data_IF_804108656806
#
_entry.id   IF_804108656806
#
_cell.length_a   1.000
_cell.length_b   1.000
_cell.length_c   1.000
_cell.angle_alpha   90.00
_cell.angle_beta   90.00
_cell.angle_gamma   90.00
#
_symmetry.space_group_name_H-M   'P 1'
#
loop_
_entity.id
_entity.type
_entity.pdbx_description
1 polymer ?
#
# COMPACT_ATOMS: atom_id res chain seq x y z
N UNK A 1 -6.93 9.61 18.41
CA UNK A 1 -7.15 7.78 19.12
C UNK A 1 -6.33 7.31 18.98
N UNK A 2 -5.74 6.27 19.01
CA UNK A 2 -4.54 4.95 18.60
C UNK A 2 -5.78 4.17 18.62
N UNK A 3 -6.48 3.28 17.69
CA UNK A 3 -6.49 2.21 18.14
C UNK A 3 -5.85 0.62 17.70
N UNK A 4 -5.32 0.00 18.34
CA UNK A 4 -4.67 -1.16 18.08
C UNK A 4 -5.33 -2.69 18.92
N UNK A 5 -5.90 -3.39 17.86
CA UNK A 5 -6.15 -4.84 17.80
C UNK A 5 -5.54 -5.75 17.92
N UNK A 6 -5.31 -6.65 19.09
CA UNK A 6 -4.54 -7.77 19.02
C UNK A 6 -5.25 -8.83 18.14
N UNK A 7 -6.35 -9.12 18.01
CA UNK A 7 -6.68 -9.65 16.61
C UNK A 7 -7.29 -9.10 15.28
N UNK A 8 -6.65 -9.25 14.17
CA UNK A 8 -6.71 -8.65 12.78
C UNK A 8 -8.68 -9.32 12.27
N UNK A 9 -8.32 -10.31 12.32
CA UNK A 9 -10.09 -10.95 11.96
C UNK A 9 -11.22 -10.67 12.76
N UNK A 10 -11.22 -10.43 14.15
CA UNK A 10 -12.06 -9.64 15.22
C UNK A 10 -11.77 -8.37 15.32
N UNK A 11 -11.98 -7.11 14.98
CA UNK A 11 -11.92 -5.54 15.11
C UNK A 11 -13.39 -5.57 15.71
N UNK A 12 -13.54 -4.60 16.77
CA UNK A 12 -14.43 -3.79 16.79
C UNK A 12 -14.34 -1.87 16.67
N UNK A 13 -15.50 -1.46 15.72
CA UNK A 13 -15.31 0.05 15.25
C UNK A 13 -16.39 0.56 16.08
N UNK A 14 -17.26 -0.24 16.78
CA UNK A 14 -18.10 0.61 17.40
C UNK A 14 -17.96 1.88 18.05
N UNK A 15 -16.68 2.29 18.76
CA UNK A 15 -16.23 3.40 19.51
C UNK A 15 -15.61 4.54 18.17
N UNK A 16 -15.11 3.88 16.87
CA UNK A 16 -14.84 4.72 16.08
C UNK A 16 -15.69 5.09 14.77
N UNK A 17 -16.45 6.81 14.84
CA UNK A 17 -16.78 6.81 13.59
C UNK A 17 -16.01 6.89 12.51
N UNK A 18 -16.16 5.58 11.59
CA UNK A 18 -15.26 5.65 10.42
C UNK A 18 -16.29 6.66 9.44
N UNK A 19 -17.29 7.21 9.09
CA UNK A 19 -18.23 8.10 8.32
C UNK A 19 -17.05 8.94 8.51
N UNK A 20 -15.73 9.83 9.57
CA UNK A 20 -15.45 10.92 9.18
C UNK A 20 -14.26 10.65 8.49
N UNK A 21 -13.85 9.85 8.53
CA UNK A 21 -12.37 9.23 7.45
C UNK A 21 -12.47 9.46 6.04
N UNK A 22 -11.49 10.12 5.14
CA UNK A 22 -12.01 9.96 3.86
C UNK A 22 -10.74 8.77 3.28
N UNK A 23 -10.06 8.64 3.63
CA UNK A 23 -9.12 7.17 3.05
C UNK A 23 -8.59 6.20 4.05
N UNK A 24 -8.88 5.42 3.86
CA UNK A 24 -7.63 4.06 4.07
C UNK A 24 -6.78 3.72 3.83
N UNK A 25 -5.27 3.57 4.28
CA UNK A 25 -3.93 3.18 4.06
C UNK A 25 -3.78 1.75 4.46
N UNK A 26 -4.57 0.56 3.58
CA UNK A 26 -4.56 -0.71 3.66
C UNK A 26 -2.56 -1.15 3.73
N UNK A 27 -2.02 -1.16 4.57
CA UNK A 27 -0.40 -1.71 4.00
C UNK A 27 -0.02 -3.12 4.71
N UNK A 28 -1.04 -3.91 5.31
CA UNK A 28 -1.32 -5.07 5.99
C UNK A 28 -0.45 -6.45 4.74
N UNK A 29 0.48 -7.13 5.10
CA UNK A 29 0.56 -7.95 4.31
C UNK A 29 1.86 -8.65 4.84
N UNK A 30 1.77 -10.03 4.24
CA UNK A 30 2.54 -11.21 4.23
C UNK A 30 3.29 -11.30 3.17
N UNK A 31 4.51 -12.83 3.59
CA UNK A 31 5.28 -13.13 2.36
C UNK A 31 4.45 -14.15 2.56
N UNK A 32 4.44 -14.99 1.20
CA UNK A 32 3.96 -16.18 0.87
C UNK A 32 5.08 -17.06 0.96
N UNK A 33 6.66 -16.58 1.48
CA UNK A 33 7.68 -17.53 1.16
C UNK A 33 6.98 -18.48 2.35
N UNK A 34 7.17 -19.68 2.12
CA UNK A 34 7.34 -20.73 3.59
C UNK A 34 5.58 -21.21 3.92
N UNK A 35 4.53 -20.18 3.28
CA UNK A 35 3.29 -20.45 3.60
C UNK A 35 2.40 -21.48 2.79
N UNK A 36 1.40 -22.38 3.09
CA UNK A 36 0.75 -23.06 1.99
C UNK A 36 -0.06 -22.38 1.56
N UNK A 37 -1.09 -22.53 0.79
CA UNK A 37 -1.99 -21.71 -0.22
C UNK A 37 -3.03 -21.33 0.66
N UNK A 38 -3.16 -21.97 1.57
CA UNK A 38 -5.35 -21.75 2.38
C UNK A 38 -4.75 -20.70 3.05
N UNK A 39 -3.27 -20.72 3.90
CA UNK A 39 -2.88 -19.86 4.62
C UNK A 39 -2.37 -18.33 4.26
N UNK A 40 -1.76 -18.29 3.41
CA UNK A 40 -1.66 -17.56 2.81
C UNK A 40 -2.49 -16.41 1.96
N UNK A 41 -3.84 -17.20 1.26
CA UNK A 41 -5.02 -16.68 1.17
C UNK A 41 -5.77 -16.19 2.32
N UNK A 42 -6.25 -16.83 3.89
CA UNK A 42 -6.65 -16.32 4.32
C UNK A 42 -5.62 -15.02 5.01
N UNK A 43 -4.80 -15.34 5.64
CA UNK A 43 -3.97 -13.63 5.69
C UNK A 43 -4.12 -12.54 4.44
N UNK A 44 -4.16 -13.04 3.39
CA UNK A 44 -3.92 -11.52 2.49
C UNK A 44 -5.07 -11.43 1.55
N UNK A 45 -6.16 -12.38 1.49
CA UNK A 45 -7.32 -12.17 0.70
C UNK A 45 -8.03 -12.19 2.06
N UNK A 46 -8.69 -12.92 2.50
CA UNK A 46 -9.86 -13.19 3.34
C UNK A 46 -9.54 -11.86 4.79
N UNK A 47 -8.17 -11.37 5.30
CA UNK A 47 -8.18 -10.63 6.22
C UNK A 47 -8.53 -9.14 5.88
N UNK A 48 -8.13 -9.28 4.42
CA UNK A 48 -8.28 -7.61 3.56
C UNK A 48 -9.47 -7.15 3.26
N UNK A 49 -10.26 -8.68 2.78
CA UNK A 49 -12.09 -7.97 2.14
C UNK A 49 -12.93 -8.14 3.46
N UNK A 50 -12.24 -8.74 4.43
CA UNK A 50 -13.02 -8.42 6.11
C UNK A 50 -13.19 -6.67 6.59
N UNK A 51 -12.03 -6.58 6.29
CA UNK A 51 -11.48 -4.51 6.99
C UNK A 51 -12.66 -4.20 5.69
N UNK A 52 -12.10 -4.88 4.17
CA UNK A 52 -12.64 -3.50 3.68
C UNK A 52 -14.41 -3.73 3.48
N UNK A 53 -14.86 -4.85 3.50
CA UNK A 53 -16.42 -5.27 3.55
C UNK A 53 -16.84 -4.34 4.98
N UNK A 54 -16.37 -4.38 5.92
CA UNK A 54 -16.76 -3.19 6.98
C UNK A 54 -16.56 -1.90 6.80
N UNK A 55 -15.82 -1.93 6.60
CA UNK A 55 -15.09 -0.19 5.78
C UNK A 55 -16.64 0.21 4.59
N UNK A 56 -16.77 -1.00 4.11
CA UNK A 56 -17.58 0.22 2.76
C UNK A 56 -19.00 0.07 3.71
N UNK A 57 -19.19 -0.89 4.37
CA UNK A 57 -20.61 -0.73 5.26
C UNK A 57 -20.71 0.51 6.10
N UNK A 58 -20.20 1.63 6.62
CA UNK A 58 -20.05 2.55 7.08
C UNK A 58 -19.42 3.66 6.42
N UNK A 59 -18.68 3.87 5.22
CA UNK A 59 -18.55 4.76 4.12
C UNK A 59 -18.20 4.12 3.16
N UNK A 60 -19.19 3.93 2.00
CA UNK A 60 -18.76 3.40 0.83
C UNK A 60 -18.20 4.42 -0.66
N UNK A 61 -17.84 5.49 0.29
CA UNK A 61 -17.01 6.51 -0.88
C UNK A 61 -15.96 6.68 -0.16
N UNK A 62 -15.28 6.36 1.01
CA UNK A 62 -13.86 5.56 1.39
C UNK A 62 -12.92 6.00 -0.17
N UNK A 63 -12.11 6.03 0.43
CA UNK A 63 -10.93 6.37 -0.60
C UNK A 63 -10.01 5.09 0.05
N UNK A 64 -9.66 3.52 -0.46
CA UNK A 64 -9.17 2.84 -0.38
C UNK A 64 -8.14 2.39 -0.87
N UNK A 65 -7.02 2.62 -0.04
CA UNK A 65 -5.45 2.80 -0.66
C UNK A 65 -5.39 0.96 -0.62
N UNK A 66 -4.41 0.04 -1.42
CA UNK A 66 -3.96 -1.18 -0.82
C UNK A 66 -2.91 -1.45 -1.76
N UNK A 67 -1.85 -1.99 -0.63
CA UNK A 67 0.02 -1.64 -1.30
C UNK A 67 -0.44 -3.40 -1.70
N UNK A 68 -0.17 -3.71 -3.07
CA UNK A 68 0.04 -4.84 -3.65
C UNK A 68 1.08 -4.93 -4.15
N UNK A 69 2.08 -5.67 -5.46
CA UNK A 69 3.36 -6.28 -6.08
C UNK A 69 3.45 -6.12 -7.33
N UNK A 70 4.71 -5.47 -7.37
CA UNK A 70 4.37 -5.74 -9.17
C UNK A 70 4.23 -6.68 -9.43
N UNK A 71 4.09 -7.02 -10.74
CA UNK A 71 3.60 -8.60 -11.00
C UNK A 71 2.15 -9.60 -10.25
N UNK A 72 1.61 -8.59 -9.61
CA UNK A 72 0.43 -9.23 -9.28
C UNK A 72 -0.68 -9.51 -10.56
N UNK A 73 -1.48 -10.40 -10.32
CA UNK A 73 -1.74 -11.31 -11.23
C UNK A 73 -1.45 -12.14 -12.74
N UNK A 74 -0.40 -12.65 -12.49
CA UNK A 74 1.20 -13.36 -12.42
C UNK A 74 0.81 -14.79 -11.86
N UNK A 75 1.48 -15.39 -12.25
CA UNK A 75 1.60 -17.29 -12.62
C UNK A 75 1.92 -17.15 -10.61
N UNK A 76 2.74 -17.04 -10.38
CA UNK A 76 2.82 -17.13 -8.85
C UNK A 76 1.91 -17.47 -7.71
N UNK A 77 1.70 -18.03 -6.54
CA UNK A 77 0.54 -18.51 -5.90
C UNK A 77 0.43 -16.78 -5.10
N UNK A 78 1.60 -15.82 -4.50
CA UNK A 78 1.04 -14.45 -4.01
C UNK A 78 0.58 -13.57 -5.06
N UNK A 79 0.73 -13.87 -6.25
CA UNK A 79 0.56 -12.76 -7.08
C UNK A 79 -0.84 -12.85 -7.79
N UNK A 80 -1.48 -14.39 -7.98
CA UNK A 80 -2.51 -14.71 -8.40
C UNK A 80 -3.74 -14.22 -6.91
N UNK A 81 -3.41 -14.39 -5.57
CA UNK A 81 -3.93 -13.89 -4.48
C UNK A 81 -4.22 -12.26 -4.29
N UNK A 82 -3.08 -11.49 -4.89
CA UNK A 82 -3.41 -10.09 -4.48
C UNK A 82 -4.06 -9.97 -5.53
N UNK A 83 -4.22 -10.55 -7.34
CA UNK A 83 -4.76 -10.11 -8.08
C UNK A 83 -6.15 -10.10 -7.63
N UNK A 84 -6.55 -11.52 -7.07
CA UNK A 84 -8.16 -11.80 -6.62
C UNK A 84 -8.49 -10.32 -5.62
N UNK A 85 -7.64 -10.57 -4.46
CA UNK A 85 -7.98 -9.02 -3.97
C UNK A 85 -7.87 -8.11 -4.48
N UNK A 86 -7.01 -6.99 -5.59
CA UNK A 86 -7.16 -6.19 -6.12
C UNK A 86 -8.57 -6.54 -6.75
N UNK A 87 -9.04 -7.09 -7.27
CA UNK A 87 -10.52 -7.47 -8.34
C UNK A 87 -11.22 -7.10 -7.01
N UNK A 88 -11.33 -7.70 -6.24
CA UNK A 88 -12.44 -7.79 -5.35
C UNK A 88 -13.30 -6.12 -4.36
N UNK A 89 -11.44 -5.43 -4.45
CA UNK A 89 -11.66 -4.35 -3.87
C UNK A 89 -12.02 -3.36 -4.96
N UNK A 90 -11.41 -3.63 -6.19
CA UNK A 90 -12.11 -2.16 -7.13
C UNK A 90 -13.22 -3.06 -7.83
N UNK A 91 -13.72 -3.62 -7.20
CA UNK A 91 -15.63 -3.71 -7.22
C UNK A 91 -16.00 -3.46 -6.36
N UNK A 92 -15.68 -3.51 -4.86
CA UNK A 92 -16.23 -3.08 -3.86
C UNK A 92 -16.39 -1.39 -3.35
N UNK A 93 -15.13 -0.67 -3.71
CA UNK A 93 -14.84 0.55 -3.59
C UNK A 93 -15.07 1.52 -4.71
N UNK A 94 -15.86 2.26 -5.14
CA UNK A 94 -15.29 3.32 -6.27
C UNK A 94 -14.08 3.84 -6.54
N UNK A 95 -14.12 4.15 -5.45
CA UNK A 95 -12.62 5.10 -4.56
C UNK A 95 -11.67 4.04 -4.62
N UNK A 96 -10.88 3.08 -5.50
CA UNK A 96 -10.23 1.95 -4.34
C UNK A 96 -9.15 2.08 -5.52
N UNK A 97 -7.44 1.90 -4.61
CA UNK A 97 -6.62 2.57 -5.78
C UNK A 97 -5.42 1.03 -5.33
N UNK A 98 -4.91 0.35 -6.18
CA UNK A 98 -4.40 -0.60 -6.10
C UNK A 98 -2.37 -0.30 -6.56
N UNK A 99 -1.49 0.02 -5.49
CA UNK A 99 -0.56 0.24 -5.08
C UNK A 99 0.85 -0.88 -5.88
N UNK A 100 0.93 -0.94 -6.93
CA UNK A 100 1.52 -1.99 -7.23
C UNK A 100 3.42 -2.09 -6.69
N UNK A 101 3.62 -2.05 -5.86
CA UNK A 101 4.91 -1.69 -5.49
C UNK A 101 6.20 -3.10 -6.21
N UNK A 102 7.13 -2.07 -6.48
CA UNK A 102 8.53 -3.27 -7.02
C UNK A 102 8.91 -3.13 -5.60
N UNK A 103 10.26 -2.01 -5.74
CA UNK A 103 11.62 -1.92 -4.74
C UNK A 103 11.03 -0.61 -3.88
N UNK A 104 11.19 -0.78 -2.89
CA UNK A 104 11.03 0.29 -2.00
C UNK A 104 12.61 0.57 -1.08
N UNK A 105 12.97 2.10 -1.15
CA UNK A 105 14.26 2.36 -0.39
C UNK A 105 13.44 2.85 1.07
N UNK A 106 13.62 2.07 1.82
CA UNK A 106 13.18 2.83 3.41
C UNK A 106 14.03 4.19 3.33
N UNK A 107 13.72 5.13 3.95
CA UNK A 107 14.76 6.41 4.52
C UNK A 107 14.39 6.74 5.57
N UNK A 108 13.97 6.36 6.59
CA UNK A 108 13.18 6.86 8.08
C UNK A 108 13.58 5.66 9.30
N UNK A 109 14.71 4.75 8.33
CA UNK A 109 15.40 3.34 9.09
C UNK A 109 14.09 2.67 9.41
N UNK A 110 13.13 2.39 9.00
CA UNK A 110 12.23 1.67 8.23
C UNK A 110 12.91 0.15 8.39
N UNK A 111 12.97 -0.73 9.39
CA UNK A 111 13.56 -2.21 9.36
C UNK A 111 12.58 -3.39 9.41
N UNK A 112 12.71 -4.38 8.14
CA UNK A 112 11.49 -5.50 7.99
C UNK A 112 12.13 -5.95 8.78
N UNK A 113 10.63 -6.70 9.20
CA UNK A 113 10.64 -7.76 10.22
C UNK A 113 11.18 -9.10 9.88
N UNK A 114 11.22 -9.69 8.38
CA UNK A 114 11.58 -10.82 7.84
C UNK A 114 13.11 -10.53 8.12
N UNK A 115 13.79 -11.60 8.80
CA UNK A 115 15.68 -11.57 8.43
C UNK A 115 15.95 -11.86 6.82
N UNK A 116 15.02 -12.47 6.30
CA UNK A 116 15.92 -12.74 4.94
C UNK A 116 15.76 -11.74 3.83
N UNK A 117 14.72 -10.82 4.01
CA UNK A 117 14.80 -9.62 3.38
C UNK A 117 15.72 -8.29 4.23
N UNK A 118 15.65 -8.51 5.59
CA UNK A 118 16.36 -7.29 6.11
C UNK A 118 18.83 -7.66 5.28
N UNK A 119 18.01 -8.77 5.46
CA UNK A 119 19.95 -9.10 4.87
C UNK A 119 20.19 -9.00 3.76
N UNK A 120 19.44 -8.89 2.85
CA UNK A 120 18.82 -8.81 1.44
C UNK A 120 19.25 -7.34 1.39
N UNK A 121 18.55 -6.18 2.00
CA UNK A 121 18.23 -4.79 1.93
C UNK A 121 19.64 -4.39 2.49
N UNK A 122 20.46 -4.97 3.45
CA UNK A 122 21.68 -4.46 3.74
C UNK A 122 22.50 -4.74 2.70
N UNK A 123 22.76 -5.89 1.89
CA UNK A 123 23.51 -6.23 0.87
C UNK A 123 23.51 -5.27 -0.51
N UNK A 124 21.92 -5.17 -0.80
CA UNK A 124 21.68 -4.30 -1.87
C UNK A 124 21.42 -2.83 -1.73
N UNK A 125 21.16 -2.64 -0.36
CA UNK A 125 20.81 -0.76 -0.07
C UNK A 125 21.99 -0.08 -0.60
N UNK A 126 23.36 -0.18 -0.94
CA UNK A 126 24.14 0.45 -1.67
C UNK A 126 24.42 1.08 -3.13
N UNK A 127 23.27 -0.45 -3.38
CA UNK A 127 22.96 -0.42 -5.30
C UNK A 127 21.68 0.40 -5.88
N UNK A 128 20.87 0.23 -4.60
CA UNK A 128 19.67 1.08 -4.88
C UNK A 128 19.38 2.60 -5.66
N UNK A 129 20.61 3.37 -5.24
CA UNK A 129 20.80 4.53 -6.13
C UNK A 129 21.22 4.03 -7.56
N UNK A 130 21.83 3.39 -7.47
CA UNK A 130 22.28 2.93 -9.15
C UNK A 130 21.34 2.35 -9.72
N UNK A 131 20.33 1.58 -9.29
CA UNK A 131 19.76 0.59 -10.18
C UNK A 131 18.44 2.04 -10.46
N UNK A 132 18.33 2.89 -9.09
CA UNK A 132 17.24 4.24 -9.44
C UNK A 132 17.71 5.03 -10.68
N UNK A 133 18.79 4.82 -10.68
CA UNK A 133 19.54 5.85 -11.63
C UNK A 133 19.67 5.60 -13.05
N UNK A 134 20.01 3.81 -13.50
CA UNK A 134 19.55 3.21 -14.70
C UNK A 134 18.42 2.96 -14.83
N UNK A 135 17.33 3.14 -13.75
CA UNK A 135 16.12 2.03 -14.29
C UNK A 135 15.32 2.95 -13.91
N UNK A 136 14.67 4.75 -14.07
CA UNK A 136 13.98 5.44 -13.19
C UNK A 136 12.75 4.90 -13.34
N UNK A 137 12.38 4.83 -11.96
CA UNK A 137 10.64 4.17 -11.36
C UNK A 137 10.86 2.96 -11.04
N UNK A 138 11.89 1.92 -11.14
CA UNK A 138 12.02 1.17 -10.80
C UNK A 138 12.15 0.52 -8.90
N UNK A 139 12.54 1.62 -8.75
CA UNK A 139 12.64 1.76 -7.20
C UNK A 139 12.13 3.28 -6.27
N UNK A 140 11.28 2.87 -5.46
CA UNK A 140 10.59 3.95 -4.92
C UNK A 140 10.71 4.48 -3.23
N UNK A 141 11.01 4.91 -2.85
CA UNK A 141 11.54 5.79 -1.58
C UNK A 141 10.17 5.44 -0.81
N UNK A 142 10.37 4.99 0.47
CA UNK A 142 8.77 5.36 1.52
C UNK A 142 8.61 6.56 1.36
N UNK A 143 9.27 8.05 1.65
CA UNK A 143 8.28 9.10 1.10
C UNK A 143 7.42 9.15 0.05
N UNK A 144 8.20 8.96 -0.84
CA UNK A 144 7.02 9.20 -2.35
C UNK A 144 6.27 8.17 -2.28
N UNK A 145 6.40 7.40 -1.50
CA UNK A 145 5.30 6.02 -1.55
C UNK A 145 4.12 7.06 -0.31
N UNK A 146 4.58 7.51 0.46
CA UNK A 146 3.61 8.26 1.53
C UNK A 146 3.09 9.54 0.80
N UNK A 147 3.65 10.11 0.33
CA UNK A 147 3.39 11.14 -0.67
C UNK A 147 2.13 10.77 -1.34
N UNK A 148 2.48 9.95 -2.50
CA UNK A 148 1.74 9.52 -3.44
C UNK A 148 0.47 8.97 -2.43
N UNK A 149 0.75 8.24 -1.67
CA UNK A 149 -0.86 7.60 -0.73
C UNK A 149 -1.74 8.74 -0.76
N UNK A 150 -0.85 10.54 0.09
CA UNK A 150 -2.32 11.30 0.84
C UNK A 150 -2.11 12.01 -0.71
N UNK A 151 -1.38 12.20 -1.87
CA UNK A 151 -2.54 12.88 -2.95
C UNK A 151 -3.16 11.90 -3.74
N UNK A 152 -3.33 11.06 -3.86
CA UNK A 152 -4.20 10.13 -3.86
C UNK A 152 -5.59 9.87 -2.87
N UNK A 153 -5.19 10.08 -2.04
CA UNK A 153 -6.23 10.00 -1.00
C UNK A 153 -7.19 11.54 -0.96
N UNK A 154 -6.24 12.48 -1.24
CA UNK A 154 -6.57 13.99 -1.42
C UNK A 154 -8.00 14.27 -2.78
N UNK A 155 -7.39 13.41 -4.15
CA UNK A 155 -7.47 14.47 -5.19
C UNK A 155 -7.62 12.88 -6.19
N UNK A 156 -7.41 11.47 -5.80
CA UNK A 156 -7.58 10.51 -6.39
C UNK A 156 -6.37 10.56 -7.38
N UNK A 157 -6.38 9.49 -8.39
CA UNK A 157 -5.30 9.37 -9.50
C UNK A 157 -5.96 8.72 -10.66
N UNK A 158 -5.58 9.24 -12.12
CA UNK A 158 -5.81 8.68 -13.15
C UNK A 158 -6.46 7.76 -13.72
N UNK A 159 -5.60 6.52 -12.99
CA UNK A 159 -6.11 5.17 -13.14
C UNK A 159 -5.62 4.91 -11.74
N UNK A 160 -6.88 3.41 -11.52
CA UNK A 160 -7.09 2.65 -10.51
C UNK A 160 -5.89 1.88 -10.01
N UNK A 161 -4.94 1.07 -10.82
CA UNK A 161 -4.17 0.56 -10.36
C UNK A 161 -2.48 1.46 -11.40
N UNK A 162 -1.90 1.81 -9.84
CA UNK A 162 -0.67 2.15 -10.42
C UNK A 162 0.88 1.60 -9.86
N UNK A 163 1.55 1.72 -10.99
CA UNK A 163 2.98 1.52 -10.86
C UNK A 163 3.60 1.70 -9.87
N UNK A 164 5.20 1.69 -9.63
CA UNK A 164 5.90 2.50 -8.49
C UNK A 164 5.84 3.84 -9.95
N UNK A 165 6.17 4.17 -10.96
CA UNK A 165 6.38 5.22 -11.93
C UNK A 165 5.55 6.12 -11.70
N UNK A 166 4.20 5.41 -11.47
CA UNK A 166 3.08 6.53 -11.20
C UNK A 166 2.90 7.04 -9.92
N UNK A 167 3.48 5.92 -8.73
CA UNK A 167 3.76 6.82 -7.27
C UNK A 167 4.70 7.41 -7.26
N UNK A 168 5.49 7.96 -8.04
CA UNK A 168 6.73 8.40 -7.49
C UNK A 168 6.27 9.73 -8.29
N UNK A 169 5.46 9.90 -9.62
CA UNK A 169 5.19 11.08 -10.12
C UNK A 169 3.85 11.67 -9.52
N UNK A 170 3.02 10.98 -9.18
CA UNK A 170 2.41 11.47 -7.80
C UNK A 170 3.19 12.18 -6.65
N UNK A 171 3.55 11.25 -6.08
CA UNK A 171 4.71 11.88 -5.01
C UNK A 171 5.38 13.35 -5.15
N UNK A 172 5.83 13.46 -6.17
CA UNK A 172 6.65 14.69 -6.94
C UNK A 172 5.67 15.55 -6.84
N UNK A 173 4.59 15.66 -6.94
CA UNK A 173 3.13 16.79 -7.48
C UNK A 173 2.90 17.05 -6.00
N UNK A 174 2.68 16.25 -5.13
CA UNK A 174 2.47 16.52 -3.61
C UNK A 174 3.33 17.50 -2.52
N UNK A 175 4.80 17.22 -3.26
CA UNK A 175 5.80 18.25 -2.63
C UNK A 175 5.91 19.38 -3.23
N UNK A 176 5.53 19.49 -4.23
CA UNK A 176 5.34 20.76 -5.03
C UNK A 176 4.47 21.86 -4.37
N UNK A 177 3.22 21.14 -4.06
CA UNK A 177 2.10 21.92 -3.25
C UNK A 177 2.45 22.32 -2.14
N UNK A 178 3.46 21.38 -1.21
CA UNK A 178 3.52 21.35 0.13
C UNK A 178 4.91 22.82 0.10
N UNK A 179 5.08 22.97 -0.48
CA UNK A 179 6.34 24.15 -0.68
C UNK A 179 5.40 25.03 -1.26
N UNK A 180 4.78 25.43 -1.71
CA UNK A 180 3.50 26.67 -1.99
C UNK A 180 2.89 27.11 -0.72
N UNK A 181 2.79 26.02 0.20
CA UNK A 181 1.77 26.66 1.48
C UNK A 181 2.40 26.76 2.37
N UNK A 182 3.82 26.70 2.45
CA UNK A 182 4.80 27.01 3.79
C UNK A 182 5.08 28.82 3.43
N UNK A 183 4.16 29.32 4.83
CA UNK A 183 4.42 30.85 4.67
C UNK A 183 5.70 31.13 5.19
N UNK A 184 5.85 32.60 4.21
CA UNK A 184 7.58 32.76 3.90
C UNK A 184 7.53 33.57 5.69
N UNK A 185 8.27 33.08 6.52
CA UNK A 185 8.67 33.44 7.19
C UNK A 185 9.39 34.66 7.21
#
# INVERSE_FOLDING_TARGET
>A
MLFRSNDMFHFDLSEVDVSEFHACFFCLGVSAAGMNKDDYKHLTFDLTLGWAETLARFNPSLTFIYVSGAGTGGKPLWAQVKGQTEDALLKLFPNAYMFRLAAMQPLNGEISKTAWTRISYKLLSPLLPLVRAAIPGSVITSEELGRAMIRVAQTGAPKRVLSNRDMIDLGALEKSNSKEVEPKR
#
